data_IF_765270227397
#
_entry.id   IF_765270227397
#
_cell.length_a   1.000
_cell.length_b   1.000
_cell.length_c   1.000
_cell.angle_alpha   90.00
_cell.angle_beta   90.00
_cell.angle_gamma   90.00
#
_symmetry.space_group_name_H-M   'P 1'
#
loop_
_entity.id
_entity.type
_entity.pdbx_description
1 polymer ?
#
# COMPACT_ATOMS: atom_id res chain seq x y z
N UNK A 1 22.35 -49.57 5.75
CA UNK A 1 22.40 -48.36 6.72
C UNK A 1 22.62 -47.25 6.78
N UNK A 2 23.79 -46.75 5.90
CA UNK A 2 24.02 -45.46 5.40
C UNK A 2 23.05 -44.66 4.14
N UNK A 3 21.92 -45.48 3.39
CA UNK A 3 20.90 -44.89 2.83
C UNK A 3 19.54 -45.00 3.59
N UNK A 4 19.50 -45.78 4.89
CA UNK A 4 18.46 -45.20 5.70
C UNK A 4 18.60 -44.00 6.76
N UNK A 5 19.89 -43.75 6.80
CA UNK A 5 20.16 -42.55 7.85
C UNK A 5 20.28 -41.41 6.80
N UNK A 6 20.46 -41.51 5.52
CA UNK A 6 20.14 -40.15 4.72
C UNK A 6 18.63 -40.08 4.40
N UNK A 7 18.13 -41.15 4.63
CA UNK A 7 16.98 -40.56 4.46
C UNK A 7 15.87 -40.45 5.30
N UNK A 8 16.42 -40.49 7.03
CA UNK A 8 15.99 -39.91 8.00
C UNK A 8 16.10 -38.54 8.30
N UNK A 9 17.35 -38.23 7.78
CA UNK A 9 18.04 -37.13 7.73
C UNK A 9 17.30 -35.91 7.29
N UNK A 10 16.55 -36.49 5.73
CA UNK A 10 16.20 -35.78 4.86
C UNK A 10 14.79 -35.14 4.90
N UNK A 11 14.32 -36.30 5.78
CA UNK A 11 12.59 -36.40 6.30
C UNK A 11 12.57 -35.23 7.75
N UNK A 12 13.60 -35.19 8.11
CA UNK A 12 13.89 -34.41 9.20
C UNK A 12 13.77 -32.90 8.88
N UNK A 13 14.95 -32.74 7.80
CA UNK A 13 15.16 -31.31 7.23
C UNK A 13 13.69 -30.60 6.46
N UNK A 14 12.56 -31.30 5.92
CA UNK A 14 11.80 -31.56 5.49
C UNK A 14 10.45 -31.34 6.12
N UNK A 15 10.94 -31.92 7.65
CA UNK A 15 9.91 -31.91 8.12
C UNK A 15 10.39 -30.20 9.27
N UNK A 16 11.47 -30.00 9.35
CA UNK A 16 11.66 -28.69 9.95
C UNK A 16 11.24 -27.73 9.24
N UNK A 17 11.59 -27.59 7.59
CA UNK A 17 10.83 -26.53 6.62
C UNK A 17 9.72 -26.24 6.76
N UNK A 18 9.19 -27.71 6.60
CA UNK A 18 7.21 -27.30 6.46
C UNK A 18 6.55 -26.81 8.03
N UNK A 19 7.36 -26.98 9.37
CA UNK A 19 7.03 -26.07 10.62
C UNK A 19 7.64 -24.75 10.29
N UNK A 20 8.25 -24.62 10.06
CA UNK A 20 8.98 -22.99 9.81
C UNK A 20 8.09 -22.43 8.96
N UNK A 21 7.69 -23.04 7.79
CA UNK A 21 6.72 -22.09 6.82
C UNK A 21 5.46 -21.93 7.33
N UNK A 22 4.87 -23.52 8.00
CA UNK A 22 3.71 -23.13 8.32
C UNK A 22 3.30 -21.85 9.74
N UNK A 23 4.38 -22.00 10.49
CA UNK A 23 4.49 -21.17 11.75
C UNK A 23 4.63 -19.72 11.05
N UNK A 24 5.40 -19.33 9.94
CA UNK A 24 5.73 -17.87 9.16
C UNK A 24 4.33 -17.72 8.99
N UNK A 25 3.36 -18.32 7.81
CA UNK A 25 2.38 -17.92 7.39
C UNK A 25 1.39 -18.08 8.44
N UNK A 26 1.10 -18.89 10.02
CA UNK A 26 0.11 -18.10 10.59
C UNK A 26 0.60 -17.22 11.26
N UNK A 27 1.76 -16.37 11.28
CA UNK A 27 2.27 -15.30 11.92
C UNK A 27 1.72 -14.40 11.40
N UNK A 28 1.84 -14.25 9.63
CA UNK A 28 1.25 -13.34 8.91
C UNK A 28 0.13 -13.14 9.19
N UNK A 29 -1.15 -14.23 9.18
CA UNK A 29 -2.06 -14.11 9.12
C UNK A 29 -2.33 -13.26 10.23
N UNK A 30 -1.83 -13.47 11.49
CA UNK A 30 -2.10 -12.94 13.38
C UNK A 30 -2.05 -11.29 12.55
N UNK A 31 -1.37 -11.26 11.46
CA UNK A 31 -0.47 -9.67 11.57
C UNK A 31 -2.20 -9.15 10.66
N UNK A 32 -2.51 -9.94 10.00
CA UNK A 32 -3.13 -9.18 8.39
C UNK A 32 -4.57 -9.26 9.35
N UNK A 33 -4.58 -9.97 10.13
CA UNK A 33 -5.94 -9.87 11.27
C UNK A 33 -6.06 -8.77 12.27
N UNK A 34 -4.89 -8.32 12.48
CA UNK A 34 -4.53 -7.16 13.61
C UNK A 34 -4.92 -6.23 13.32
N UNK A 35 -4.07 -5.92 11.63
CA UNK A 35 -3.79 -4.95 10.87
C UNK A 35 -5.63 -4.53 9.91
N UNK A 36 -6.25 -5.47 10.07
CA UNK A 36 -7.77 -5.77 9.43
C UNK A 36 -8.32 -4.92 10.42
N UNK A 37 -8.12 -5.37 11.78
CA UNK A 37 -9.15 -4.88 12.82
C UNK A 37 -8.97 -3.39 13.09
N UNK A 38 -7.39 -3.43 13.35
CA UNK A 38 -6.86 -1.28 13.30
C UNK A 38 -7.69 -0.75 11.58
N UNK A 39 -7.69 -1.06 10.78
CA UNK A 39 -8.54 -0.58 9.65
C UNK A 39 -9.57 -0.55 10.01
N UNK A 40 -10.61 -1.35 10.17
CA UNK A 40 -11.74 -1.40 10.64
C UNK A 40 -12.46 -0.03 11.69
N UNK A 41 -11.59 -0.53 13.02
CA UNK A 41 -11.84 0.76 13.97
C UNK A 41 -11.83 2.33 13.27
N UNK A 42 -10.20 2.45 12.68
CA UNK A 42 -10.05 3.82 12.02
C UNK A 42 -11.10 4.25 11.21
N UNK A 43 -11.61 3.58 9.97
CA UNK A 43 -12.73 3.22 9.24
C UNK A 43 -14.32 4.34 10.41
N UNK A 44 -14.61 3.42 11.27
CA UNK A 44 -15.50 3.35 11.94
C UNK A 44 -15.79 5.17 12.60
N UNK A 45 -14.48 5.41 13.40
CA UNK A 45 -13.71 6.52 13.59
C UNK A 45 -14.33 7.55 12.84
N UNK A 46 -13.33 7.57 11.72
CA UNK A 46 -13.37 8.68 10.59
C UNK A 46 -14.62 8.93 10.03
N UNK A 47 -15.44 7.82 9.92
CA UNK A 47 -16.74 8.31 9.11
C UNK A 47 -17.80 8.57 10.56
N UNK A 48 -17.94 8.05 11.84
CA UNK A 48 -18.75 8.86 12.36
C UNK A 48 -18.10 10.37 12.63
N UNK A 49 -16.82 10.66 12.92
CA UNK A 49 -16.36 12.07 12.68
C UNK A 49 -16.91 13.02 11.47
N UNK A 50 -16.70 12.01 10.04
CA UNK A 50 -17.59 13.03 9.00
C UNK A 50 -18.79 13.66 9.09
N UNK A 51 -19.46 12.73 9.76
CA UNK A 51 -21.32 12.67 9.89
C UNK A 51 -21.42 13.73 11.11
N UNK A 52 -20.41 13.44 12.48
CA UNK A 52 -20.49 14.56 13.39
C UNK A 52 -20.78 16.48 12.89
N UNK A 53 -21.30 16.99 14.18
CA UNK A 53 -21.08 18.36 13.73
C UNK A 53 -19.43 19.00 13.51
N UNK A 54 -18.69 18.09 14.20
CA UNK A 54 -17.51 18.70 13.46
C UNK A 54 -16.56 18.51 12.06
N UNK A 55 -17.42 17.11 11.58
CA UNK A 55 -16.84 17.05 10.13
C UNK A 55 -17.83 18.03 9.33
N UNK A 56 -19.38 18.28 9.64
CA UNK A 56 -19.65 19.33 9.24
C UNK A 56 -19.04 20.86 8.88
N UNK A 57 -18.63 21.05 9.99
CA UNK A 57 -17.68 22.23 9.95
C UNK A 57 -16.73 22.12 9.16
N UNK A 58 -15.85 21.18 9.33
CA UNK A 58 -14.48 20.99 8.27
C UNK A 58 -15.06 21.01 6.99
N UNK A 59 -15.83 20.51 6.68
CA UNK A 59 -16.66 20.73 5.19
C UNK A 59 -16.52 22.46 4.98
N UNK A 60 -17.78 23.16 5.78
CA UNK A 60 -17.59 24.69 5.51
C UNK A 60 -16.28 24.89 5.38
N UNK A 61 -15.28 24.74 6.21
CA UNK A 61 -14.19 24.90 6.56
C UNK A 61 -13.36 24.82 4.79
N UNK A 62 -13.50 23.85 4.27
CA UNK A 62 -12.56 23.44 2.91
C UNK A 62 -13.38 24.04 2.19
N UNK A 63 -14.39 24.66 1.99
CA UNK A 63 -15.53 25.19 0.90
C UNK A 63 -15.59 26.45 0.51
N UNK A 64 -15.07 27.52 2.35
CA UNK A 64 -15.16 28.79 2.12
C UNK A 64 -14.09 29.27 3.59
N UNK A 65 -12.94 29.09 3.70
CA UNK A 65 -12.46 29.61 4.65
C UNK A 65 -12.64 31.06 5.43
N UNK A 66 -12.70 31.94 4.88
CA UNK A 66 -13.04 33.22 4.80
C UNK A 66 -14.21 33.40 5.90
N UNK A 67 -14.78 32.64 5.16
CA UNK A 67 -16.13 32.72 5.33
C UNK A 67 -16.60 32.08 7.18
N UNK A 68 -15.66 31.02 6.83
CA UNK A 68 -16.25 30.25 8.38
C UNK A 68 -15.64 30.87 9.51
N UNK A 69 -14.68 31.58 8.95
CA UNK A 69 -13.68 32.24 10.12
C UNK A 69 -14.41 34.07 10.55
N UNK A 70 -15.28 34.59 9.63
CA UNK A 70 -16.26 35.11 9.63
C UNK A 70 -16.85 34.72 11.04
N UNK A 71 -18.09 33.67 10.37
CA UNK A 71 -18.86 32.86 11.51
C UNK A 71 -18.17 32.42 12.39
N UNK A 72 -17.18 32.78 12.90
CA UNK A 72 -16.31 33.50 14.30
C UNK A 72 -15.87 31.59 14.92
N UNK A 73 -15.31 30.80 14.07
CA UNK A 73 -14.67 29.44 13.71
C UNK A 73 -13.25 29.92 13.76
N UNK A 74 -12.64 29.18 14.94
CA UNK A 74 -11.35 29.06 14.63
C UNK A 74 -10.50 28.04 13.64
N UNK A 75 -10.21 28.43 12.68
CA UNK A 75 -9.80 27.63 11.56
C UNK A 75 -8.82 27.29 11.65
N UNK A 76 -7.80 27.94 12.33
CA UNK A 76 -5.91 27.80 12.67
C UNK A 76 -6.18 26.66 13.73
N UNK A 77 -7.03 26.51 14.09
CA UNK A 77 -7.17 25.39 15.91
C UNK A 77 -7.89 24.26 15.25
N UNK A 78 -8.76 24.18 13.94
CA UNK A 78 -9.20 23.10 13.52
C UNK A 78 -8.28 22.41 12.26
N UNK A 79 -7.10 23.33 11.74
CA UNK A 79 -6.03 22.91 11.15
C UNK A 79 -5.04 22.07 11.72
N UNK A 80 -5.11 22.92 12.78
CA UNK A 80 -3.92 21.74 14.02
C UNK A 80 -4.27 20.75 14.61
N UNK A 81 -5.25 20.89 14.42
CA UNK A 81 -6.31 19.35 15.27
C UNK A 81 -6.14 18.27 14.17
N UNK A 82 -7.05 18.67 12.86
CA UNK A 82 -6.74 17.47 11.61
C UNK A 82 -5.15 17.26 11.43
N UNK A 83 -4.23 18.03 11.67
CA UNK A 83 -3.13 17.85 11.22
C UNK A 83 -2.50 16.44 12.24
N UNK A 84 -2.54 16.96 14.10
CA UNK A 84 -2.42 16.05 15.10
C UNK A 84 -2.90 14.97 14.95
N UNK A 85 -4.28 15.11 14.94
CA UNK A 85 -4.42 13.33 14.31
C UNK A 85 -4.26 12.60 13.01
N UNK A 86 -4.29 13.44 12.21
CA UNK A 86 -3.91 12.51 11.23
C UNK A 86 -2.28 12.21 11.18
N UNK A 87 -1.44 12.85 11.64
CA UNK A 87 -0.05 12.50 12.22
C UNK A 87 -0.03 11.33 13.17
N UNK A 88 -0.79 10.97 14.05
CA UNK A 88 -1.23 10.36 14.80
C UNK A 88 -1.56 8.88 14.41
N UNK A 89 -2.54 9.11 13.15
CA UNK A 89 -2.53 7.22 12.33
C UNK A 89 -1.51 7.40 11.99
N UNK A 90 -1.17 8.25 11.18
CA UNK A 90 0.24 7.67 9.90
C UNK A 90 1.44 7.03 11.34
N UNK A 91 1.35 7.68 12.24
CA UNK A 91 2.25 7.29 13.43
C UNK A 91 1.98 5.59 13.94
N UNK A 92 0.76 5.68 13.58
CA UNK A 92 -0.05 3.73 14.26
C UNK A 92 0.63 2.85 12.84
N UNK A 93 0.75 3.56 11.82
CA UNK A 93 0.52 2.99 10.61
C UNK A 93 2.22 2.76 10.27
N UNK A 94 2.62 3.41 10.81
CA UNK A 94 4.28 3.41 10.47
C UNK A 94 5.46 2.15 11.74
N UNK A 95 4.39 2.27 13.21
CA UNK A 95 4.60 1.28 13.74
C UNK A 95 4.16 0.09 13.34
N UNK A 96 2.63 -0.30 12.73
CA UNK A 96 2.49 -1.51 12.01
C UNK A 96 3.81 -2.14 11.04
N UNK A 97 3.89 -1.47 10.27
CA UNK A 97 4.49 -1.46 8.85
C UNK A 97 6.08 -1.55 10.06
N UNK A 98 7.16 -1.01 10.67
CA UNK A 98 7.68 -1.86 11.17
C UNK A 98 7.97 -2.90 12.11
N UNK A 99 6.74 -3.68 12.93
CA UNK A 99 6.74 -4.28 13.56
C UNK A 99 6.13 -5.77 12.73
N UNK A 100 6.01 -5.50 11.25
CA UNK A 100 5.26 -6.38 10.33
C UNK A 100 7.27 -6.77 9.55
N UNK A 101 7.76 -5.69 9.30
CA UNK A 101 8.99 -6.42 8.54
C UNK A 101 9.82 -6.61 9.46
N UNK A 102 10.00 -6.81 10.59
CA UNK A 102 11.07 -6.87 11.88
C UNK A 102 12.19 -6.60 11.97
N UNK A 103 12.35 -5.24 11.12
CA UNK A 103 13.60 -4.24 10.73
C UNK A 103 13.44 -2.86 10.43
N UNK A 104 14.01 -2.37 11.07
CA UNK A 104 14.19 -0.49 11.39
C UNK A 104 15.30 -0.26 10.76
N UNK A 105 15.47 0.54 9.25
CA UNK A 105 16.59 0.91 8.81
C UNK A 105 16.59 1.82 8.60
N UNK A 106 17.00 3.10 8.39
CA UNK A 106 17.04 4.64 8.26
C UNK A 106 16.72 4.27 6.78
N UNK A 107 17.31 3.37 5.64
CA UNK A 107 17.04 3.28 4.70
C UNK A 107 16.30 2.14 3.85
N UNK A 108 15.10 1.83 4.87
CA UNK A 108 14.30 1.07 4.50
C UNK A 108 12.79 1.78 3.88
N UNK A 109 13.01 3.39 4.25
CA UNK A 109 12.12 4.07 4.10
C UNK A 109 12.50 4.60 3.36
N UNK A 110 11.61 4.81 1.81
CA UNK A 110 12.05 5.86 0.96
C UNK A 110 10.78 7.25 0.69
N UNK A 111 11.26 8.10 1.66
CA UNK A 111 9.51 8.62 1.07
C UNK A 111 9.20 9.62 0.00
N UNK A 112 10.21 9.63 -0.83
CA UNK A 112 9.48 9.38 -2.40
C UNK A 112 8.59 8.52 -2.65
N UNK A 113 8.75 7.31 -2.66
CA UNK A 113 8.13 6.28 -3.09
C UNK A 113 6.82 6.02 -2.60
N UNK A 114 7.09 6.08 -1.33
CA UNK A 114 6.09 5.95 -0.37
C UNK A 114 4.88 6.61 -0.24
N UNK A 115 5.36 8.21 -0.33
CA UNK A 115 4.43 9.36 -0.87
C UNK A 115 3.90 9.43 -1.89
N UNK A 116 4.67 8.70 -3.10
CA UNK A 116 4.09 8.89 -4.34
C UNK A 116 2.40 7.51 -4.64
N UNK A 117 3.06 6.24 -3.68
CA UNK A 117 2.00 5.29 -4.06
C UNK A 117 0.87 6.05 -3.20
N UNK A 118 0.84 6.69 -1.86
CA UNK A 118 -0.28 7.06 -1.01
C UNK A 118 -0.95 8.12 -2.02
N UNK A 119 -0.55 8.87 -2.55
CA UNK A 119 -1.30 9.68 -2.96
C UNK A 119 -2.13 8.95 -4.43
N UNK A 120 -1.32 8.09 -5.22
CA UNK A 120 -1.99 7.55 -6.46
C UNK A 120 -3.15 6.52 -5.68
N UNK A 121 -2.96 5.57 -4.66
CA UNK A 121 -3.89 5.41 -3.75
C UNK A 121 -5.53 6.01 -3.30
N UNK A 122 -4.68 7.28 -2.70
CA UNK A 122 -5.82 8.16 -2.17
C UNK A 122 -6.76 8.72 -3.91
N UNK A 123 -6.29 9.29 -4.98
CA UNK A 123 -6.84 9.35 -6.51
C UNK A 123 -7.16 8.40 -7.29
N UNK A 124 -6.80 7.20 -7.61
CA UNK A 124 -7.77 5.96 -7.45
C UNK A 124 -9.00 5.85 -6.76
N UNK A 125 -8.75 6.12 -5.49
CA UNK A 125 -9.91 5.54 -4.66
C UNK A 125 -10.80 6.47 -4.11
N UNK A 126 -10.74 8.01 -4.88
CA UNK A 126 -11.45 8.65 -4.68
C UNK A 126 -11.45 9.83 -3.39
N UNK A 127 -11.24 10.55 -3.47
CA UNK A 127 -10.57 11.91 -2.80
C UNK A 127 -12.53 12.63 -2.19
N UNK A 128 -11.90 11.81 -0.71
CA UNK A 128 -13.54 12.10 0.09
C UNK A 128 -13.94 11.19 0.64
N UNK A 129 -13.86 9.73 0.00
CA UNK A 129 -14.63 8.51 0.54
C UNK A 129 -13.34 7.65 1.07
N UNK A 130 -13.97 7.45 2.39
CA UNK A 130 -12.79 6.47 3.15
C UNK A 130 -13.16 5.22 2.52
N UNK A 131 -14.16 4.52 2.44
CA UNK A 131 -14.11 2.91 1.53
C UNK A 131 -13.53 2.99 0.49
N UNK A 132 -13.02 4.17 -0.67
CA UNK A 132 -12.85 4.39 -2.16
C UNK A 132 -11.29 4.30 -1.48
N UNK A 133 -10.76 5.31 -0.40
CA UNK A 133 -9.30 5.27 -0.09
C UNK A 133 -8.54 3.84 0.22
N UNK A 134 -9.80 2.85 0.94
CA UNK A 134 -9.27 1.82 1.58
C UNK A 134 -8.94 0.12 0.27
N UNK A 135 -10.11 0.96 -0.89
CA UNK A 135 -10.17 0.33 -1.94
C UNK A 135 -8.57 0.38 -2.99
N UNK A 136 -8.87 1.66 -3.11
CA UNK A 136 -7.64 2.35 -3.81
C UNK A 136 -6.36 1.76 -3.22
N UNK A 137 -5.93 1.84 -2.11
CA UNK A 137 -4.95 1.27 -1.36
C UNK A 137 -5.17 -0.48 -1.73
N UNK A 138 -5.49 -1.25 -1.54
CA UNK A 138 -5.96 -2.64 -2.27
C UNK A 138 -5.28 -2.73 -3.52
N UNK A 139 -6.16 -1.70 -4.03
CA UNK A 139 -6.17 -1.75 -5.99
C UNK A 139 -4.84 -1.56 -6.51
N UNK A 140 -4.06 -0.25 -5.74
CA UNK A 140 -2.60 0.09 -6.23
C UNK A 140 -1.45 -0.81 -5.19
N UNK A 141 -1.79 -1.60 -4.75
CA UNK A 141 -1.17 -2.18 -3.59
C UNK A 141 -0.71 -3.54 -4.63
N UNK A 142 -2.04 -4.16 -5.24
CA UNK A 142 -2.19 -5.04 -6.26
C UNK A 142 -1.32 -4.75 -7.45
N UNK A 143 -1.55 -3.63 -8.33
CA UNK A 143 -0.98 -3.42 -9.14
C UNK A 143 0.27 -3.12 -8.89
N UNK A 144 0.75 -3.17 -7.97
CA UNK A 144 2.35 -2.76 -7.22
C UNK A 144 3.24 -4.17 -7.62
N UNK A 145 2.16 -5.22 -7.08
CA UNK A 145 2.51 -6.59 -6.73
C UNK A 145 2.73 -7.45 -7.93
N UNK A 146 1.93 -6.83 -8.95
CA UNK A 146 1.40 -7.92 -10.17
C UNK A 146 2.05 -6.87 -11.70
N UNK A 147 2.57 -5.68 -11.28
CA UNK A 147 3.40 -4.80 -12.27
C UNK A 147 4.44 -5.91 -13.08
N UNK A 148 5.64 -6.72 -12.23
CA UNK A 148 6.80 -7.48 -12.46
C UNK A 148 6.36 -8.76 -12.72
N UNK A 149 5.30 -9.67 -12.42
CA UNK A 149 4.76 -10.67 -13.09
C UNK A 149 4.07 -10.21 -14.22
N UNK A 150 3.50 -9.48 -15.04
CA UNK A 150 3.30 -9.11 -16.00
C UNK A 150 4.46 -8.22 -17.16
N UNK A 151 5.13 -7.44 -16.92
CA UNK A 151 5.89 -7.22 -17.65
C UNK A 151 6.98 -8.41 -17.96
N UNK A 152 7.24 -9.48 -17.12
CA UNK A 152 7.80 -10.16 -17.29
C UNK A 152 7.09 -11.45 -18.40
N UNK A 153 6.05 -11.07 -17.78
CA UNK A 153 4.98 -12.06 -19.29
C UNK A 153 5.18 -11.60 -20.58
N UNK A 154 5.00 -10.30 -20.63
CA UNK A 154 5.04 -9.51 -21.84
C UNK A 154 6.02 -9.30 -22.42
N UNK A 155 7.47 -9.38 -21.51
CA UNK A 155 8.98 -9.37 -22.56
C UNK A 155 8.99 -10.56 -22.62
N UNK A 156 8.52 -11.45 -22.28
CA UNK A 156 9.18 -13.26 -22.82
C UNK A 156 8.06 -13.19 -23.68
N UNK A 157 6.86 -12.86 -24.46
CA UNK A 157 5.78 -12.41 -25.38
C UNK A 157 6.31 -12.41 -26.56
N UNK A 158 6.42 -10.97 -26.23
CA UNK A 158 7.24 -10.09 -26.96
C UNK A 158 8.67 -10.59 -27.79
N UNK A 159 9.64 -11.22 -26.86
CA UNK A 159 11.14 -12.31 -27.19
C UNK A 159 11.23 -13.64 -27.28
N UNK A 160 9.88 -13.59 -27.69
CA UNK A 160 9.67 -15.41 -28.03
C UNK A 160 10.43 -16.03 -28.74
N UNK A 161 10.82 -15.37 -30.11
CA UNK A 161 12.06 -15.34 -30.63
C UNK A 161 13.37 -15.22 -30.83
N UNK A 162 13.87 -14.83 -29.69
CA UNK A 162 15.01 -14.61 -29.18
C UNK A 162 15.72 -15.17 -28.38
N UNK A 163 16.97 -15.19 -28.35
CA UNK A 163 18.02 -16.13 -27.12
C UNK A 163 17.64 -15.37 -26.27
N UNK A 164 18.01 -16.36 -25.07
CA UNK A 164 18.04 -16.19 -23.62
C UNK A 164 18.95 -14.78 -23.23
N UNK A 165 20.30 -15.17 -24.33
CA UNK A 165 21.93 -14.28 -24.16
C UNK A 165 21.71 -12.96 -24.98
N UNK A 166 20.16 -12.86 -25.50
CA UNK A 166 20.22 -11.37 -26.75
C UNK A 166 20.13 -10.15 -25.65
N UNK A 167 21.66 -9.11 -25.67
CA UNK A 167 21.39 -8.33 -24.81
C UNK A 167 19.91 -7.25 -25.12
N UNK A 168 19.50 -7.33 -25.70
CA UNK A 168 17.87 -6.70 -25.64
C UNK A 168 17.03 -7.40 -24.72
N UNK A 169 16.56 -8.54 -24.81
CA UNK A 169 16.27 -9.04 -23.88
C UNK A 169 16.58 -9.29 -22.33
N UNK A 170 17.95 -8.86 -22.27
CA UNK A 170 18.69 -8.64 -20.65
C UNK A 170 18.16 -7.19 -20.57
N UNK A 171 18.68 -6.50 -21.33
CA UNK A 171 18.19 -5.11 -21.25
C UNK A 171 16.84 -4.54 -20.78
N UNK A 172 15.49 -5.31 -21.73
CA UNK A 172 14.14 -5.30 -20.83
C UNK A 172 14.01 -5.81 -19.49
N UNK A 173 14.48 -7.05 -19.51
CA UNK A 173 14.83 -7.34 -17.93
C UNK A 173 15.31 -6.52 -16.86
N UNK A 174 16.45 -6.23 -17.21
CA UNK A 174 17.02 -4.98 -16.20
C UNK A 174 15.89 -3.35 -15.81
N UNK A 175 14.90 -3.66 -17.06
CA UNK A 175 14.15 -2.38 -16.98
C UNK A 175 12.98 -2.65 -15.94
N UNK A 176 12.11 -3.98 -15.52
CA UNK A 176 11.38 -4.22 -15.17
C UNK A 176 11.07 -3.23 -13.69
N UNK A 177 11.97 -2.98 -13.15
CA UNK A 177 11.12 -1.91 -12.02
C UNK A 177 10.94 -0.84 -12.00
N UNK A 178 11.75 -0.39 -13.18
CA UNK A 178 10.94 0.59 -13.83
C UNK A 178 9.48 0.99 -14.41
N UNK A 179 8.95 -0.46 -14.76
CA UNK A 179 7.71 -0.81 -15.92
C UNK A 179 6.22 -0.47 -14.56
N UNK A 180 6.81 -0.70 -12.89
CA UNK A 180 6.20 -0.53 -12.21
C UNK A 180 5.41 1.13 -12.03
N UNK A 181 6.70 1.95 -12.09
CA UNK A 181 6.29 3.29 -12.19
C UNK A 181 5.21 3.65 -13.60
N UNK A 182 5.75 3.29 -14.71
CA UNK A 182 4.96 3.10 -15.40
C UNK A 182 3.30 3.06 -15.55
N UNK A 183 3.06 1.87 -15.52
CA UNK A 183 1.86 1.39 -14.95
C UNK A 183 1.46 2.03 -13.81
N UNK A 184 1.61 2.54 -12.47
CA UNK A 184 0.79 3.20 -11.86
C UNK A 184 0.83 4.68 -12.52
N UNK A 185 1.80 5.22 -13.23
CA UNK A 185 1.59 6.56 -14.15
C UNK A 185 0.22 6.53 -15.18
N UNK A 186 -0.10 5.40 -16.29
CA UNK A 186 -0.59 5.22 -17.15
C UNK A 186 -2.02 5.10 -15.70
N UNK A 187 -1.97 4.44 -15.11
CA UNK A 187 -3.03 4.19 -14.35
C UNK A 187 -4.11 5.33 -13.98
N UNK A 188 -3.03 6.29 -13.10
CA UNK A 188 -3.28 7.96 -12.77
C UNK A 188 -3.58 8.43 -13.94
N UNK A 189 -2.80 8.59 -14.69
CA UNK A 189 -3.66 9.36 -15.99
C UNK A 189 -4.79 8.93 -16.84
N UNK A 190 -5.47 7.47 -16.62
CA UNK A 190 -6.33 6.88 -17.11
C UNK A 190 -7.85 7.50 -16.27
N UNK A 191 -7.50 7.37 -14.51
CA UNK A 191 -8.47 7.53 -13.84
C UNK A 191 -8.37 8.85 -14.28
N UNK A 192 -7.92 10.01 -14.19
CA UNK A 192 -8.09 11.44 -14.17
C UNK A 192 -8.61 11.82 -15.44
N UNK A 193 -8.24 10.66 -16.09
CA UNK A 193 -9.07 11.09 -17.73
C UNK A 193 -10.45 11.13 -17.74
N UNK A 194 -11.05 9.68 -17.23
CA UNK A 194 -12.17 8.94 -17.06
C UNK A 194 -13.15 9.38 -15.83
N UNK A 195 -12.48 9.62 -15.16
CA UNK A 195 -12.93 9.82 -13.64
C UNK A 195 -12.52 10.78 -12.77
N UNK A 196 -12.69 12.24 -13.03
CA UNK A 196 -11.70 12.93 -11.98
C UNK A 196 -12.35 12.47 -10.86
N UNK A 197 -13.09 12.77 -10.44
CA UNK A 197 -13.85 12.72 -9.40
C UNK A 197 -13.50 11.57 -8.03
N UNK A 198 -12.95 10.07 -9.15
CA UNK A 198 -12.48 9.02 -8.56
C UNK A 198 -13.53 8.38 -8.68
#
# INVERSE_FOLDING_TARGET
TLSLVNDTLEKQELLKQLTIESSTVFVKLCYAGLFSVVVIILLIITQKALYSPWGRMMRAIRDNEEAANAMGKNVVKQHLLIFVLGSAIVGIAGAMMVTYDGLFTPGSYRPMRYTFLIWVMVIIGGSGNNFGAVLGGFAVWFLWIEAAPIALFLINFLTSGLTETNAFKIHLINSIPYFRFLMMGVGLLLIMRYRPKG
#
